data_IF_094188770781
#
_entry.id   IF_094188770781
#
_cell.length_a   1.000
_cell.length_b   1.000
_cell.length_c   1.000
_cell.angle_alpha   90.00
_cell.angle_beta   90.00
_cell.angle_gamma   90.00
#
_symmetry.space_group_name_H-M   'P 1'
#
loop_
_entity.id
_entity.type
_entity.pdbx_description
1 polymer ?
#
# COMPACT_ATOMS: atom_id res chain seq x y z
N UNK A 1 -17.50 -34.77 46.44
CA UNK A 1 -16.39 -35.15 45.36
C UNK A 1 -17.37 -33.91 44.02
N UNK A 2 -18.52 -35.13 43.83
CA UNK A 2 -19.13 -34.66 42.38
C UNK A 2 -19.48 -32.80 42.50
N UNK A 3 -19.77 -31.91 43.81
CA UNK A 3 -20.40 -30.58 44.07
C UNK A 3 -19.35 -29.82 43.23
N UNK A 4 -17.92 -30.43 44.07
CA UNK A 4 -16.86 -29.22 44.20
C UNK A 4 -16.50 -29.17 42.63
N UNK A 5 -16.27 -30.53 41.84
CA UNK A 5 -16.17 -30.46 40.11
C UNK A 5 -16.94 -29.63 39.67
N UNK A 6 -18.45 -29.80 39.34
CA UNK A 6 -19.53 -28.68 39.29
C UNK A 6 -19.21 -27.27 39.67
N UNK A 7 -18.42 -26.83 40.75
CA UNK A 7 -18.47 -25.50 40.99
C UNK A 7 -17.15 -24.97 40.05
N UNK A 8 -15.85 -25.66 40.06
CA UNK A 8 -14.97 -25.39 39.34
C UNK A 8 -15.32 -25.18 37.69
N UNK A 9 -15.99 -26.01 37.09
CA UNK A 9 -16.55 -25.95 35.96
C UNK A 9 -17.29 -24.62 35.48
N UNK A 10 -18.30 -24.07 36.58
CA UNK A 10 -18.72 -23.30 36.65
C UNK A 10 -17.79 -22.30 36.99
N UNK A 11 -17.10 -21.57 37.55
CA UNK A 11 -16.44 -21.10 37.83
C UNK A 11 -15.50 -20.63 36.70
N UNK A 12 -14.88 -21.75 35.84
CA UNK A 12 -13.87 -21.53 34.14
C UNK A 12 -14.68 -21.36 33.51
N UNK A 13 -15.85 -21.80 33.29
CA UNK A 13 -16.98 -20.90 32.04
C UNK A 13 -16.90 -19.57 32.33
N UNK A 14 -17.08 -19.12 33.53
CA UNK A 14 -17.72 -17.53 33.82
C UNK A 14 -16.07 -16.33 33.93
N UNK A 15 -14.87 -17.47 34.00
CA UNK A 15 -14.05 -16.85 33.21
C UNK A 15 -13.16 -16.61 31.99
N UNK A 16 -13.80 -17.57 31.33
CA UNK A 16 -13.64 -18.11 29.99
C UNK A 16 -14.80 -16.66 29.29
N UNK A 17 -16.18 -16.53 29.49
CA UNK A 17 -17.06 -16.03 29.51
C UNK A 17 -16.19 -13.92 29.67
N UNK A 18 -16.02 -14.06 30.88
CA UNK A 18 -15.47 -12.45 31.53
C UNK A 18 -14.44 -12.11 30.83
N UNK A 19 -13.06 -13.07 30.29
CA UNK A 19 -12.31 -12.77 29.81
C UNK A 19 -13.02 -12.30 27.67
N UNK A 20 -13.32 -13.47 27.09
CA UNK A 20 -14.20 -12.97 26.10
C UNK A 20 -14.70 -11.57 26.19
N UNK A 21 -15.82 -11.17 27.04
CA UNK A 21 -16.43 -10.35 27.11
C UNK A 21 -15.22 -8.89 26.90
N UNK A 22 -13.99 -8.76 27.70
CA UNK A 22 -12.97 -7.85 27.63
C UNK A 22 -12.24 -7.79 26.79
N UNK A 23 -11.56 -9.21 26.14
CA UNK A 23 -11.40 -8.70 25.08
C UNK A 23 -12.41 -7.85 23.51
N UNK A 24 -13.62 -8.20 23.78
CA UNK A 24 -14.52 -7.50 22.72
C UNK A 24 -14.35 -5.86 23.31
N UNK A 25 -14.17 -5.89 24.20
CA UNK A 25 -13.89 -4.61 24.74
C UNK A 25 -13.24 -3.97 24.19
N UNK A 26 -11.94 -4.14 25.15
CA UNK A 26 -10.55 -3.80 23.91
C UNK A 26 -10.80 -3.69 22.59
N UNK A 27 -10.89 -4.65 21.73
CA UNK A 27 -11.03 -4.65 20.47
C UNK A 27 -11.76 -3.19 20.41
N UNK A 28 -13.20 -3.30 20.60
CA UNK A 28 -13.99 -2.30 20.25
C UNK A 28 -13.30 -0.69 21.04
N UNK A 29 -12.36 -0.50 21.82
CA UNK A 29 -12.03 0.67 21.74
C UNK A 29 -10.33 0.66 21.00
N UNK A 30 -10.17 0.06 20.80
CA UNK A 30 -8.80 -0.08 19.35
C UNK A 30 -9.55 0.50 18.18
N UNK A 31 -10.50 -0.17 18.10
CA UNK A 31 -11.10 0.08 16.42
C UNK A 31 -11.61 1.49 16.46
N UNK A 32 -12.55 2.20 17.87
CA UNK A 32 -13.10 3.68 17.66
C UNK A 32 -11.67 4.56 17.65
N UNK A 33 -10.65 4.69 18.37
CA UNK A 33 -9.26 5.35 18.34
C UNK A 33 -8.70 5.18 17.39
N UNK A 34 -8.26 3.79 16.61
CA UNK A 34 -8.30 3.91 14.93
C UNK A 34 -9.18 5.05 14.08
N UNK A 35 -10.07 4.74 14.52
CA UNK A 35 -11.07 5.41 13.35
C UNK A 35 -11.07 6.86 13.85
N UNK A 36 -10.91 7.54 15.09
CA UNK A 36 -10.70 9.07 15.15
C UNK A 36 -9.32 9.14 15.15
N UNK A 37 -8.28 8.55 15.16
CA UNK A 37 -7.15 8.58 14.54
C UNK A 37 -7.07 9.51 13.11
N UNK A 38 -7.74 8.38 12.48
CA UNK A 38 -7.66 8.40 10.62
C UNK A 38 -8.83 9.59 10.08
N UNK A 39 -9.64 10.06 11.38
CA UNK A 39 -10.19 11.31 10.65
C UNK A 39 -10.01 12.29 10.89
N UNK A 40 -8.78 12.28 12.62
CA UNK A 40 -8.15 13.37 12.84
C UNK A 40 -6.80 13.93 12.14
N UNK A 41 -6.38 12.53 11.45
CA UNK A 41 -4.94 12.32 10.46
C UNK A 41 -5.72 13.25 8.90
N UNK A 42 -7.17 13.65 8.74
CA UNK A 42 -7.94 13.96 7.52
C UNK A 42 -8.16 13.27 6.42
N UNK A 43 -8.65 11.89 6.69
CA UNK A 43 -8.87 11.19 5.98
C UNK A 43 -10.47 11.29 6.27
N UNK A 44 -11.26 11.39 4.76
CA UNK A 44 -12.62 11.68 4.57
C UNK A 44 -13.27 10.84 4.18
N UNK A 45 -14.59 10.05 4.32
CA UNK A 45 -15.62 8.92 3.54
C UNK A 45 -15.87 9.41 1.76
N UNK A 46 -15.12 9.91 0.98
CA UNK A 46 -14.88 9.46 -0.10
C UNK A 46 -13.37 9.86 -1.03
N UNK A 47 -12.43 9.82 -0.15
CA UNK A 47 -10.90 9.80 -0.46
C UNK A 47 -10.64 8.64 -1.10
N UNK A 48 -10.07 8.71 -2.15
CA UNK A 48 -9.22 7.67 -2.91
C UNK A 48 -7.87 7.57 -1.78
N UNK A 49 -7.82 6.66 -1.27
CA UNK A 49 -6.43 6.16 -0.34
C UNK A 49 -5.50 5.40 -1.25
N UNK A 50 -4.36 5.28 -1.28
CA UNK A 50 -3.16 4.55 -1.87
C UNK A 50 -2.55 4.50 -0.32
N UNK A 51 -2.70 2.99 0.29
CA UNK A 51 -2.17 3.05 1.56
C UNK A 51 -0.57 1.82 1.32
N UNK A 52 0.24 2.55 1.81
CA UNK A 52 1.53 1.93 2.32
C UNK A 52 1.31 1.67 4.40
N UNK A 53 1.77 0.51 4.71
CA UNK A 53 1.89 -0.12 5.75
C UNK A 53 2.88 -0.60 6.98
N UNK A 54 3.12 -0.49 8.12
CA UNK A 54 3.92 -1.56 8.86
C UNK A 54 2.65 -1.89 10.22
N UNK A 55 2.26 -2.68 10.13
CA UNK A 55 1.22 -3.79 11.04
C UNK A 55 2.25 -3.85 12.41
N UNK A 56 3.31 -3.67 12.59
CA UNK A 56 3.94 -3.49 13.94
C UNK A 56 4.40 -1.99 14.26
N UNK A 57 3.61 -1.68 13.52
CA UNK A 57 4.23 -0.37 14.22
C UNK A 57 2.78 0.44 14.75
N UNK A 58 1.80 -0.04 14.64
CA UNK A 58 0.52 -0.22 15.04
C UNK A 58 0.35 -0.39 16.28
N UNK A 59 1.56 -0.69 17.42
CA UNK A 59 1.10 -1.71 18.55
C UNK A 59 0.19 -3.00 18.02
N UNK A 60 -0.28 -3.71 19.43
CA UNK A 60 -0.92 -4.94 19.15
C UNK A 60 -2.35 -4.25 18.75
N UNK A 61 -2.74 -4.70 17.40
CA UNK A 61 -3.86 -4.69 16.95
C UNK A 61 -4.93 -6.35 17.08
N UNK A 62 -5.86 -6.11 17.52
CA UNK A 62 -6.30 -7.75 17.54
C UNK A 62 -6.70 -7.63 16.87
N UNK A 63 -7.23 -9.19 15.90
CA UNK A 63 -7.51 -9.63 14.80
C UNK A 63 -6.72 -8.73 13.27
N UNK A 64 -5.62 -7.98 13.82
CA UNK A 64 -4.51 -8.12 12.96
C UNK A 64 -4.92 -6.98 11.88
N UNK A 65 -4.47 -7.78 10.41
CA UNK A 65 -4.45 -7.02 9.12
C UNK A 65 -5.74 -6.57 9.02
N UNK A 66 -6.51 -7.29 9.29
CA UNK A 66 -8.03 -7.39 9.19
C UNK A 66 -8.72 -6.18 9.90
N UNK A 67 -8.83 -6.39 11.13
CA UNK A 67 -9.09 -5.61 11.86
C UNK A 67 -8.52 -3.98 10.61
N UNK A 68 -7.73 -3.65 11.07
CA UNK A 68 -6.65 -2.42 9.92
C UNK A 68 -7.50 -2.18 8.67
N UNK A 69 -7.67 -3.06 7.93
CA UNK A 69 -8.56 -2.66 6.70
C UNK A 69 -10.22 -2.59 6.80
N UNK A 70 -11.33 -3.49 7.54
CA UNK A 70 -12.16 -3.14 8.05
C UNK A 70 -12.38 -1.78 8.36
N UNK A 71 -11.59 -0.95 9.55
CA UNK A 71 -11.34 0.53 10.34
C UNK A 71 -11.37 1.15 9.20
N UNK A 72 -10.17 1.09 8.11
CA UNK A 72 -10.50 2.25 6.79
C UNK A 72 -11.47 2.35 6.09
N UNK A 73 -12.13 1.01 5.63
CA UNK A 73 -13.00 0.61 4.74
C UNK A 73 -14.33 1.46 5.68
N UNK A 74 -14.45 1.22 6.83
CA UNK A 74 -15.56 1.74 7.56
C UNK A 74 -15.37 3.53 7.32
N UNK A 75 -14.27 4.20 7.57
CA UNK A 75 -13.76 6.11 7.63
C UNK A 75 -14.58 5.84 6.09
N UNK A 76 -13.93 5.32 4.90
CA UNK A 76 -13.66 5.68 3.71
C UNK A 76 -15.25 5.20 3.14
N UNK A 77 -16.34 4.53 3.41
CA UNK A 77 -17.40 4.77 3.41
C UNK A 77 -17.41 4.62 1.82
N UNK A 78 -18.06 5.62 1.42
CA UNK A 78 -18.18 5.34 -0.38
C UNK A 78 -16.99 5.95 -1.35
N UNK A 79 -15.96 5.87 -0.40
CA UNK A 79 -14.29 5.97 -0.65
C UNK A 79 -13.83 4.85 -1.77
N UNK A 80 -12.75 4.62 -1.58
CA UNK A 80 -11.73 3.70 -2.39
C UNK A 80 -10.16 3.40 -2.00
N UNK A 81 -9.75 2.21 -1.16
CA UNK A 81 -8.89 2.00 -0.94
C UNK A 81 -8.13 1.22 -1.83
N UNK A 82 -6.66 1.90 -1.94
CA UNK A 82 -5.99 0.78 -3.04
C UNK A 82 -4.33 0.66 -2.22
N UNK A 83 -4.08 -0.85 -2.06
CA UNK A 83 -2.97 -1.09 -1.55
C UNK A 83 -1.97 -1.74 -2.11
N UNK A 84 -0.85 -1.26 -2.27
CA UNK A 84 0.05 -2.10 -3.26
C UNK A 84 0.71 -3.49 -3.17
N UNK A 85 0.73 -4.48 -4.00
CA UNK A 85 0.41 -6.14 -4.02
C UNK A 85 1.78 -6.11 -4.71
N UNK A 86 2.78 -5.77 -4.55
CA UNK A 86 4.33 -5.93 -5.15
C UNK A 86 4.43 -7.45 -5.50
N UNK A 87 5.52 -7.34 -6.27
CA UNK A 87 5.73 -9.10 -6.69
C UNK A 87 7.01 -8.98 -7.11
N UNK A 88 7.95 -8.24 -7.34
CA UNK A 88 9.29 -7.91 -7.96
C UNK A 88 10.03 -8.96 -7.22
N UNK A 89 9.93 -9.35 -5.90
CA UNK A 89 10.91 -10.89 -5.19
C UNK A 89 10.63 -11.97 -6.01
N UNK A 90 9.82 -12.22 -6.86
CA UNK A 90 9.00 -13.46 -7.00
C UNK A 90 8.73 -13.27 -8.37
N UNK A 91 8.28 -12.38 -9.26
CA UNK A 91 8.39 -12.33 -10.70
C UNK A 91 9.20 -11.16 -11.55
N UNK A 92 10.12 -12.19 -11.95
CA UNK A 92 11.29 -10.99 -12.96
C UNK A 92 11.73 -12.03 -14.09
N UNK A 93 13.16 -11.50 -14.55
CA UNK A 93 13.46 -12.46 -15.80
C UNK A 93 13.80 -14.02 -15.70
N UNK A 94 13.92 -14.60 -14.31
CA UNK A 94 14.30 -15.75 -14.39
C UNK A 94 13.02 -16.60 -13.83
N UNK A 95 11.76 -15.37 -13.54
CA UNK A 95 10.34 -15.88 -13.58
C UNK A 95 9.17 -15.10 -13.95
N UNK A 96 8.95 -14.99 -15.37
CA UNK A 96 8.51 -14.09 -16.02
C UNK A 96 6.73 -14.29 -15.90
N UNK A 97 6.44 -14.83 -14.51
CA UNK A 97 4.62 -15.24 -15.29
C UNK A 97 4.07 -14.48 -13.72
N UNK A 98 3.22 -13.32 -14.19
CA UNK A 98 2.45 -12.85 -13.05
C UNK A 98 1.03 -13.33 -13.44
N UNK A 99 0.08 -14.08 -12.46
CA UNK A 99 -1.04 -14.56 -12.24
C UNK A 99 -1.58 -13.85 -11.46
N UNK A 100 -2.77 -12.66 -11.47
CA UNK A 100 -3.66 -11.96 -10.74
C UNK A 100 -3.93 -12.75 -9.38
N UNK A 101 -4.16 -13.41 -9.62
CA UNK A 101 -5.07 -14.72 -8.56
C UNK A 101 -4.19 -15.48 -7.58
N UNK A 102 -2.93 -16.19 -8.28
CA UNK A 102 -2.01 -16.30 -7.71
C UNK A 102 -0.64 -15.96 -6.86
N UNK A 103 -0.20 -15.31 -7.64
CA UNK A 103 0.98 -14.28 -7.22
C UNK A 103 1.15 -13.80 -6.12
N UNK A 104 1.93 -13.97 -5.35
CA UNK A 104 1.75 -13.66 -3.55
C UNK A 104 2.37 -12.55 -3.55
N UNK A 105 1.84 -11.56 -2.93
CA UNK A 105 2.96 -9.79 -2.18
C UNK A 105 4.12 -10.19 -2.08
N UNK A 106 5.10 -9.47 -2.27
CA UNK A 106 6.38 -9.42 -1.44
C UNK A 106 6.55 -8.74 -0.21
N UNK A 107 5.44 -7.29 0.14
CA UNK A 107 5.83 -5.99 1.15
C UNK A 107 5.16 -6.50 2.38
N UNK A 108 4.05 -7.21 2.75
CA UNK A 108 3.92 -6.96 4.02
C UNK A 108 2.19 -7.36 4.35
N UNK A 109 2.07 -8.28 4.94
CA UNK A 109 1.23 -9.30 5.92
C UNK A 109 -0.52 -8.18 5.29
N UNK A 110 -0.59 -6.90 5.91
CA UNK A 110 -1.87 -6.24 4.97
C UNK A 110 -1.95 -6.36 3.79
N UNK A 111 -0.77 -6.29 2.92
CA UNK A 111 -0.79 -6.38 1.72
C UNK A 111 -1.36 -7.62 0.72
N UNK A 112 -0.88 -8.80 1.54
CA UNK A 112 -1.29 -10.13 1.05
C UNK A 112 -2.96 -10.41 1.42
N UNK A 113 -2.85 -10.09 3.32
CA UNK A 113 -4.64 -9.93 3.22
C UNK A 113 -5.26 -9.77 2.72
N UNK A 114 -5.29 -8.04 1.83
CA UNK A 114 -6.00 -7.48 1.25
C UNK A 114 -6.39 -8.12 -0.15
N UNK A 115 -5.01 -8.41 -0.72
CA UNK A 115 -5.39 -9.44 -2.11
C UNK A 115 -6.11 -10.43 -2.25
N UNK A 116 -6.14 -11.23 -0.95
CA UNK A 116 -7.02 -11.97 -0.69
C UNK A 116 -8.83 -12.09 -0.04
N UNK A 117 -8.87 -10.78 0.13
CA UNK A 117 -10.26 -10.38 0.79
C UNK A 117 -10.99 -10.62 -0.51
N UNK A 118 -12.38 -10.84 -0.17
CA UNK A 118 -13.76 -10.70 -1.20
C UNK A 118 -13.95 -9.10 -1.23
N UNK A 119 -14.18 -9.44 -2.93
CA UNK A 119 -14.52 -7.92 -3.82
C UNK A 119 -13.10 -6.94 -3.47
N UNK A 120 -11.88 -7.79 -2.85
CA UNK A 120 -10.96 -6.72 -3.77
C UNK A 120 -10.73 -7.20 -5.19
N UNK A 121 -10.17 -6.31 -5.87
CA UNK A 121 -9.82 -6.49 -7.26
C UNK A 121 -8.07 -6.12 -7.50
N UNK A 122 -7.56 -7.06 -8.43
CA UNK A 122 -6.04 -6.08 -8.58
C UNK A 122 -5.64 -6.15 -10.09
N UNK A 123 -4.94 -4.84 -10.35
CA UNK A 123 -4.44 -4.70 -11.81
C UNK A 123 -3.31 -5.29 -11.83
N UNK A 124 -3.25 -5.48 -13.52
CA UNK A 124 -2.31 -6.68 -14.09
C UNK A 124 -0.73 -5.73 -14.38
N UNK A 125 -0.45 -6.18 -13.59
CA UNK A 125 1.03 -5.78 -13.72
C UNK A 125 2.40 -6.66 -13.39
N UNK A 126 3.12 -7.00 -13.64
CA UNK A 126 4.46 -8.02 -13.29
C UNK A 126 4.85 -8.28 -11.80
N UNK A 127 5.17 -6.61 -11.14
CA UNK A 127 6.20 -6.40 -10.32
C UNK A 127 5.54 -5.50 -9.29
N UNK A 128 4.56 -4.62 -9.94
CA UNK A 128 4.06 -3.21 -9.02
C UNK A 128 2.72 -3.43 -9.33
N UNK A 129 2.07 -4.40 -8.96
CA UNK A 129 0.66 -4.69 -8.81
C UNK A 129 0.08 -4.19 -7.73
N UNK A 130 -1.48 -3.56 -8.14
CA UNK A 130 -1.96 -2.68 -6.96
C UNK A 130 -3.25 -3.46 -6.79
N UNK A 131 -3.65 -3.37 -6.05
CA UNK A 131 -5.29 -4.00 -4.92
C UNK A 131 -6.30 -2.76 -4.40
N UNK A 132 -7.23 -3.30 -4.92
CA UNK A 132 -8.47 -2.03 -4.80
C UNK A 132 -9.91 -2.61 -4.58
N UNK A 133 -10.51 -1.84 -3.60
CA UNK A 133 -11.92 -1.96 -3.30
C UNK A 133 -12.41 -0.78 -3.94
N UNK A 134 -14.12 -0.69 -4.01
CA UNK A 134 -14.28 0.58 -3.55
C UNK A 134 -14.73 1.62 -4.73
N UNK A 135 -15.41 2.52 -4.52
CA UNK A 135 -15.87 3.70 -6.32
C UNK A 135 -15.29 3.49 -7.51
N UNK A 136 -13.83 4.03 -7.18
CA UNK A 136 -12.93 4.25 -8.44
C UNK A 136 -11.65 3.51 -8.60
N UNK A 137 -11.90 1.98 -7.90
CA UNK A 137 -11.44 0.86 -7.69
C UNK A 137 -10.80 0.04 -9.11
N UNK A 138 -11.97 0.03 -9.69
CA UNK A 138 -12.09 -0.79 -11.15
C UNK A 138 -11.39 -0.03 -12.11
N UNK A 139 -12.13 1.43 -12.07
CA UNK A 139 -11.72 2.22 -13.24
C UNK A 139 -10.31 2.54 -13.13
N UNK A 140 -9.34 3.15 -11.77
CA UNK A 140 -8.27 3.38 -11.37
C UNK A 140 -7.05 1.86 -11.71
N UNK A 141 -7.44 0.47 -11.60
CA UNK A 141 -6.85 -0.99 -11.97
C UNK A 141 -6.86 -1.21 -13.37
N UNK A 142 -7.33 -0.83 -13.89
CA UNK A 142 -7.67 -1.47 -15.75
C UNK A 142 -6.82 -1.04 -16.39
N UNK A 143 -6.25 0.15 -16.29
CA UNK A 143 -5.53 0.81 -17.21
C UNK A 143 -3.63 0.43 -16.99
N UNK A 144 -3.22 -0.74 -16.07
CA UNK A 144 -1.81 -0.81 -15.58
C UNK A 144 -1.19 -1.55 -17.02
N UNK A 145 -2.39 -2.52 -17.39
CA UNK A 145 -1.63 -2.74 -18.58
C UNK A 145 -1.54 -1.81 -19.60
N UNK A 146 -2.01 -0.51 -19.62
CA UNK A 146 -1.45 0.02 -20.83
C UNK A 146 -0.09 0.94 -20.65
N UNK A 147 0.67 0.52 -19.54
CA UNK A 147 1.96 1.15 -19.35
C UNK A 147 2.89 -0.17 -19.30
N UNK A 148 4.19 0.30 -19.78
CA UNK A 148 5.39 -0.89 -20.03
C UNK A 148 6.42 -0.53 -19.22
N UNK A 149 6.25 0.23 -17.86
CA UNK A 149 7.11 0.60 -16.98
C UNK A 149 5.94 0.41 -15.63
N UNK A 150 7.06 0.53 -14.05
CA UNK A 150 6.34 -0.37 -12.86
C UNK A 150 5.65 0.55 -12.43
N UNK A 151 5.99 1.92 -12.99
CA UNK A 151 4.89 2.89 -11.79
C UNK A 151 4.06 4.10 -12.97
N UNK A 152 4.57 3.83 -14.53
CA UNK A 152 4.04 4.96 -15.53
C UNK A 152 2.86 5.28 -15.64
N UNK A 153 2.32 6.59 -16.77
CA UNK A 153 1.35 7.36 -15.90
C UNK A 153 0.25 6.44 -16.05
N UNK A 154 -0.55 5.63 -16.70
CA UNK A 154 -1.39 5.15 -16.54
C UNK A 154 -1.36 3.60 -15.17
N UNK A 155 -0.45 3.60 -14.80
CA UNK A 155 -0.47 2.86 -13.43
C UNK A 155 -1.29 3.83 -12.27
N UNK A 156 -1.89 2.26 -11.51
CA UNK A 156 -3.08 2.95 -10.02
C UNK A 156 -1.94 4.32 -9.70
N UNK A 157 -0.81 4.02 -9.34
CA UNK A 157 0.11 5.30 -8.56
C UNK A 157 0.16 6.49 -9.18
N UNK A 158 -0.35 6.28 -10.79
CA UNK A 158 0.07 8.05 -11.30
C UNK A 158 -0.94 8.58 -11.56
N UNK A 159 -2.46 7.63 -11.49
CA UNK A 159 -3.75 7.60 -11.79
C UNK A 159 -4.35 8.48 -10.22
N UNK A 160 -3.82 7.75 -9.55
CA UNK A 160 -4.42 8.20 -8.10
C UNK A 160 -4.37 9.52 -8.01
N UNK A 161 -2.98 10.69 -8.41
CA UNK A 161 -3.27 11.98 -9.06
C UNK A 161 -4.41 12.45 -9.53
N UNK A 162 -4.78 11.76 -10.19
CA UNK A 162 -6.11 12.60 -11.05
C UNK A 162 -7.41 12.33 -10.46
N UNK A 163 -7.54 11.81 -9.91
CA UNK A 163 -8.61 11.70 -8.80
C UNK A 163 -8.51 12.12 -7.22
N UNK A 164 -7.25 13.26 -7.08
CA UNK A 164 -6.66 14.13 -6.20
C UNK A 164 -6.99 13.10 -4.71
N UNK A 165 -6.53 11.98 -4.81
CA UNK A 165 -6.41 10.86 -4.39
C UNK A 165 -5.29 11.09 -3.10
N UNK A 166 -4.70 10.54 -2.10
CA UNK A 166 -4.30 10.55 -1.06
C UNK A 166 -3.36 9.51 -1.02
N UNK A 167 -1.81 9.36 -0.52
CA UNK A 167 -1.37 8.32 -0.20
C UNK A 167 -0.93 8.67 1.33
N UNK A 168 -1.30 7.59 2.36
CA UNK A 168 -1.24 6.97 3.39
C UNK A 168 -0.19 6.43 3.71
N UNK A 169 1.03 6.66 4.62
CA UNK A 169 2.02 6.26 5.62
C UNK A 169 1.74 5.67 6.55
N UNK A 170 0.96 4.15 6.96
CA UNK A 170 0.26 4.28 8.23
C UNK A 170 1.53 3.59 8.63
N UNK A 171 2.75 4.25 9.18
CA UNK A 171 3.32 3.35 10.22
C UNK A 171 4.56 2.83 9.45
N UNK A 172 5.09 3.70 8.35
CA UNK A 172 5.95 3.09 7.78
C UNK A 172 7.23 4.15 6.84
N UNK A 173 6.92 5.51 8.08
CA UNK A 173 7.74 6.36 7.14
C UNK A 173 7.33 7.26 6.16
N UNK A 174 7.76 7.85 5.51
CA UNK A 174 7.87 8.68 3.53
C UNK A 174 8.91 7.82 2.96
N UNK A 175 9.48 7.09 3.16
CA UNK A 175 10.73 6.29 2.49
C UNK A 175 10.08 5.28 1.70
N UNK A 176 9.04 3.98 2.01
CA UNK A 176 8.54 3.26 1.23
C UNK A 176 6.98 3.91 0.03
N UNK A 177 7.59 5.08 -0.68
CA UNK A 177 6.51 5.90 -1.22
C UNK A 177 6.70 5.30 -2.82
N UNK A 178 6.34 3.65 -3.00
CA UNK A 178 6.50 3.48 -4.57
C UNK A 178 5.61 4.78 -5.26
N UNK A 179 4.84 5.67 -4.86
CA UNK A 179 4.60 6.58 -5.87
C UNK A 179 5.20 7.64 -6.38
N UNK A 180 6.31 8.06 -5.57
CA UNK A 180 7.39 8.63 -6.13
C UNK A 180 8.01 8.09 -7.35
N UNK A 181 7.96 6.96 -7.53
CA UNK A 181 8.85 5.90 -8.63
C UNK A 181 8.02 6.70 -10.24
N UNK A 182 6.55 6.62 -10.06
CA UNK A 182 5.76 7.59 -10.78
C UNK A 182 5.96 8.70 -11.44
N UNK A 183 6.36 9.55 -10.05
CA UNK A 183 7.22 11.10 -10.89
C UNK A 183 8.42 10.71 -11.14
N UNK A 184 9.32 10.08 -10.59
CA UNK A 184 10.64 10.08 -11.09
C UNK A 184 10.72 9.20 -12.81
N UNK A 185 9.61 8.40 -12.91
CA UNK A 185 9.76 7.46 -14.48
C UNK A 185 8.84 8.41 -15.68
N UNK A 186 8.00 9.82 -15.02
CA UNK A 186 7.38 10.58 -16.57
C UNK A 186 8.16 12.18 -16.29
N UNK A 187 9.25 12.78 -15.32
CA UNK A 187 9.89 13.25 -15.71
C UNK A 187 10.88 13.02 -16.74
N UNK A 188 10.43 14.39 -18.08
CA UNK A 188 11.32 14.29 -18.85
C UNK A 188 12.40 15.50 -18.89
N UNK A 189 13.37 15.16 -19.27
CA UNK A 189 14.26 13.67 -19.29
C UNK A 189 14.35 12.90 -18.00
N UNK A 190 13.69 11.92 -18.49
CA UNK A 190 13.67 10.35 -17.65
C UNK A 190 14.97 10.35 -16.98
N UNK A 191 15.27 10.44 -15.48
CA UNK A 191 16.32 10.07 -14.67
C UNK A 191 17.17 8.44 -14.99
N UNK A 192 18.22 8.79 -15.45
CA UNK A 192 18.79 7.58 -16.07
C UNK A 192 19.32 6.23 -15.03
N UNK A 193 18.92 6.74 -13.78
CA UNK A 193 19.11 5.35 -12.31
C UNK A 193 17.62 4.74 -12.23
N UNK A 194 16.64 4.91 -13.00
CA UNK A 194 15.08 4.81 -12.74
C UNK A 194 15.23 3.16 -13.26
N UNK A 195 14.85 3.19 -14.83
CA UNK A 195 14.43 1.99 -15.32
C UNK A 195 15.67 1.43 -16.46
N UNK A 196 15.58 0.07 -16.04
CA UNK A 196 16.49 -0.59 -17.39
C UNK A 196 16.48 -0.10 -19.11
N UNK A 197 17.35 -0.45 -19.52
CA UNK A 197 17.36 -0.22 -20.68
C UNK A 197 16.48 -0.98 -21.36
N UNK A 198 17.15 -2.24 -20.86
CA UNK A 198 16.69 -3.14 -21.92
C UNK A 198 15.24 -3.55 -21.05
N UNK A 199 14.11 -4.04 -22.13
CA UNK A 199 13.12 -4.88 -21.64
C UNK A 199 13.09 -6.01 -21.42
N UNK A 200 12.21 -6.68 -20.63
CA UNK A 200 11.96 -8.17 -20.06
C UNK A 200 10.56 -8.33 -20.31
N UNK A 201 10.13 -9.42 -21.12
CA UNK A 201 8.70 -10.09 -21.49
C UNK A 201 8.13 -10.62 -20.54
N UNK A 202 6.92 -10.45 -20.27
CA UNK A 202 6.26 -11.25 -19.36
C UNK A 202 5.02 -12.10 -19.47
N UNK A 203 4.60 -12.96 -19.30
CA UNK A 203 3.48 -13.52 -19.16
C UNK A 203 2.36 -13.04 -17.82
N UNK A 204 1.36 -12.37 -18.44
CA UNK A 204 0.05 -12.01 -17.46
C UNK A 204 -0.73 -13.10 -17.30
N UNK A 205 -1.28 -13.10 -16.59
CA UNK A 205 -2.65 -14.33 -16.66
C UNK A 205 -3.95 -13.09 -15.57
N UNK A 206 -5.08 -13.03 -16.31
CA UNK A 206 -5.94 -12.18 -15.42
C UNK A 206 -6.90 -13.02 -14.44
N UNK A 207 -7.63 -11.95 -13.95
CA UNK A 207 -8.96 -12.85 -12.94
C UNK A 207 -9.47 -13.85 -13.79
N UNK A 208 -9.53 -14.35 -15.19
CA UNK A 208 -10.40 -15.23 -15.94
C UNK A 208 -9.40 -16.11 -16.73
N UNK A 209 -8.17 -16.13 -16.22
CA UNK A 209 -7.29 -16.79 -16.90
C UNK A 209 -7.00 -16.41 -18.69
N UNK A 210 -7.66 -15.43 -19.08
CA UNK A 210 -6.80 -14.96 -19.99
C UNK A 210 -5.69 -14.29 -19.84
N UNK A 211 -4.31 -14.56 -20.70
CA UNK A 211 -3.11 -14.79 -21.03
C UNK A 211 -2.62 -13.15 -21.73
N UNK A 212 -2.08 -12.34 -21.45
CA UNK A 212 -1.16 -11.55 -22.21
C UNK A 212 0.55 -11.91 -22.02
N UNK A 213 1.09 -11.21 -22.98
CA UNK A 213 2.58 -11.18 -23.23
C UNK A 213 3.07 -9.73 -23.47
N UNK A 214 3.66 -8.98 -22.72
CA UNK A 214 4.19 -8.02 -22.27
C UNK A 214 5.17 -7.36 -22.47
N UNK A 215 6.22 -6.77 -22.84
CA UNK A 215 7.90 -6.22 -22.64
C UNK A 215 7.70 -5.03 -21.50
N UNK A 216 8.46 -4.96 -20.26
CA UNK A 216 8.59 -4.05 -19.49
C UNK A 216 10.23 -3.52 -19.42
N UNK A 217 10.18 -2.31 -19.39
CA UNK A 217 11.40 -1.82 -18.39
C UNK A 217 11.21 -1.85 -17.13
N UNK A 218 12.06 -2.35 -16.36
CA UNK A 218 12.31 -2.45 -14.73
C UNK A 218 12.58 -1.71 -14.10
N UNK A 219 12.41 -1.41 -12.68
CA UNK A 219 13.24 -0.35 -11.78
C UNK A 219 15.01 -0.76 -11.66
N UNK A 220 15.60 -0.09 -11.88
CA UNK A 220 17.12 -0.36 -11.92
C UNK A 220 17.83 -0.15 -10.82
N UNK A 221 17.37 0.35 -9.53
CA UNK A 221 17.87 1.02 -8.47
C UNK A 221 19.06 -0.02 -7.89
N UNK A 222 18.82 -1.25 -8.17
CA UNK A 222 19.73 -2.35 -7.61
C UNK A 222 21.15 -2.32 -8.11
N UNK A 223 21.23 -2.16 -9.82
CA UNK A 223 22.22 -1.85 -10.36
C UNK A 223 22.94 -0.39 -10.87
N UNK A 224 21.76 0.47 -10.73
CA UNK A 224 22.25 1.63 -10.68
C UNK A 224 23.44 2.39 -9.19
N UNK A 225 22.74 1.60 -7.93
CA UNK A 225 23.11 1.68 -6.64
C UNK A 225 22.88 3.10 -6.16
N UNK A 226 21.31 3.25 -6.50
CA UNK A 226 20.89 5.02 -5.87
C UNK A 226 19.77 4.79 -4.81
N UNK A 227 19.98 4.69 -3.52
CA UNK A 227 19.30 4.55 -2.33
C UNK A 227 18.28 5.84 -2.41
N UNK A 228 17.14 5.43 -2.28
CA UNK A 228 15.37 6.01 -1.83
C UNK A 228 15.72 7.11 -0.94
N UNK A 229 15.15 7.97 -1.23
CA UNK A 229 15.19 9.04 -0.23
C UNK A 229 14.36 10.26 0.07
N UNK A 230 13.03 9.46 -0.16
CA UNK A 230 11.44 9.90 -0.31
C UNK A 230 10.64 10.93 1.01
N UNK A 231 11.51 10.40 2.21
CA UNK A 231 11.51 11.31 3.20
C UNK A 231 11.95 12.76 3.67
N UNK A 232 12.63 12.98 1.60
CA UNK A 232 13.16 14.25 1.80
C UNK A 232 11.75 15.44 1.07
N UNK A 233 10.09 14.58 0.85
CA UNK A 233 9.29 14.93 0.87
C UNK A 233 8.80 16.00 1.70
N UNK A 234 8.90 15.55 3.21
CA UNK A 234 8.76 16.34 4.53
C UNK A 234 9.32 17.68 4.59
N UNK A 235 10.71 18.10 3.88
CA UNK A 235 11.73 19.46 3.25
C UNK A 235 10.98 19.98 2.68
N UNK A 236 10.21 19.77 1.53
CA UNK A 236 9.67 20.24 0.63
C UNK A 236 8.29 20.94 0.04
N UNK A 237 7.44 19.85 1.36
CA UNK A 237 5.98 20.09 1.60
C UNK A 237 5.57 20.04 2.75
N UNK A 238 4.48 20.38 3.42
CA UNK A 238 3.88 20.24 4.49
C UNK A 238 2.73 19.35 4.34
N UNK A 239 3.17 18.22 4.75
CA UNK A 239 2.04 16.82 4.75
C UNK A 239 1.48 16.87 6.16
N UNK A 240 0.18 16.44 5.90
CA UNK A 240 -0.48 16.02 7.38
C UNK A 240 -0.25 14.93 8.00
N UNK A 241 0.29 15.31 9.37
CA UNK A 241 0.67 14.23 10.18
C UNK A 241 0.53 14.38 11.50
N UNK A 242 -0.22 12.99 12.05
CA UNK A 242 -0.38 12.44 13.41
C UNK A 242 -0.26 10.86 13.48
N UNK A 243 -0.56 10.53 14.64
CA UNK A 243 -0.48 9.10 15.31
C UNK A 243 -1.99 8.36 14.77
N UNK A 244 -1.69 7.30 14.48
CA UNK A 244 -2.72 6.27 14.41
C UNK A 244 -2.69 5.08 14.99
N UNK A 245 -3.42 4.82 16.32
CA UNK A 245 -2.74 4.18 17.49
C UNK A 245 -1.04 4.15 17.98
N UNK A 246 -0.03 3.70 17.77
CA UNK A 246 0.87 3.89 18.66
C UNK A 246 2.31 4.33 17.26
N UNK A 247 1.57 4.32 16.00
CA UNK A 247 2.22 4.51 14.62
C UNK A 247 2.25 6.13 14.48
N UNK A 248 3.24 6.50 13.78
CA UNK A 248 3.03 7.75 13.32
C UNK A 248 3.42 7.66 11.57
N UNK A 249 1.94 8.62 11.30
CA UNK A 249 1.63 8.54 10.33
C UNK A 249 1.59 9.48 9.00
N UNK A 250 1.82 9.53 7.69
CA UNK A 250 1.30 10.98 7.05
C UNK A 250 0.54 10.49 5.82
N UNK A 251 -0.45 11.35 5.66
CA UNK A 251 -1.32 11.47 4.46
C UNK A 251 -0.85 12.31 3.52
N UNK A 252 -0.64 12.32 2.60
CA UNK A 252 0.05 12.70 1.85
C UNK A 252 -0.68 12.98 0.44
N UNK A 253 -1.32 14.46 0.22
CA UNK A 253 -1.73 14.66 -1.33
C UNK A 253 -1.18 14.32 -2.59
N UNK A 254 -1.56 12.96 -3.01
CA UNK A 254 -0.56 12.86 -4.47
C UNK A 254 -0.50 13.90 -5.39
N UNK A 255 -1.65 14.86 -5.64
CA UNK A 255 -1.33 15.99 -6.42
C UNK A 255 0.02 16.40 -6.24
N UNK A 256 -0.18 17.08 -5.42
CA UNK A 256 1.28 18.16 -4.97
C UNK A 256 2.26 17.66 -4.99
N UNK A 257 1.89 16.54 -3.91
CA UNK A 257 3.50 15.49 -4.17
C UNK A 257 3.77 15.23 -5.35
N UNK A 258 3.04 15.23 -6.31
CA UNK A 258 3.67 15.00 -8.12
C UNK A 258 4.24 16.17 -8.33
N UNK A 259 3.43 17.46 -8.58
CA UNK A 259 3.72 18.85 -8.73
C UNK A 259 4.96 19.13 -8.11
N UNK A 260 5.15 18.93 -6.85
CA UNK A 260 6.88 19.55 -5.92
C UNK A 260 7.61 18.24 -6.56
N UNK A 261 7.50 17.27 -6.62
CA UNK A 261 8.29 16.15 -6.43
C UNK A 261 8.92 16.50 -7.85
N UNK A 262 7.92 16.30 -9.10
CA UNK A 262 8.64 17.09 -10.24
C UNK A 262 9.34 17.85 -10.51
N UNK A 263 8.82 18.90 -9.65
CA UNK A 263 9.70 20.12 -9.72
C UNK A 263 11.09 19.78 -9.03
N UNK A 264 11.28 19.58 -8.29
CA UNK A 264 12.54 19.26 -7.47
C UNK A 264 13.56 18.19 -8.24
N UNK A 265 12.80 17.06 -9.09
CA UNK A 265 13.97 16.75 -9.78
C UNK A 265 14.63 16.99 -10.83
N UNK A 266 13.41 18.06 -11.39
CA UNK A 266 14.27 18.78 -12.30
C UNK A 266 14.81 20.16 -12.36
N UNK A 267 15.14 20.44 -10.56
CA UNK A 267 16.03 21.51 -10.20
C UNK A 267 17.51 20.49 -9.55
N UNK A 268 16.99 19.19 -9.54
CA UNK A 268 17.91 18.14 -9.04
C UNK A 268 17.56 16.95 -9.35
N UNK A 269 18.34 16.32 -10.63
CA UNK A 269 17.83 15.03 -10.91
C UNK A 269 17.53 14.44 -9.73
N UNK A 270 18.86 13.95 -8.98
CA UNK A 270 18.93 13.38 -7.89
C UNK A 270 18.46 13.84 -6.59
N UNK A 271 17.41 15.02 -6.52
CA UNK A 271 16.81 14.82 -4.91
C UNK A 271 16.75 14.05 -4.03
N UNK A 272 15.59 13.20 -4.86
CA UNK A 272 15.08 11.95 -3.92
C UNK A 272 15.91 10.85 -4.04
N UNK A 273 17.14 11.21 -4.47
CA UNK A 273 18.54 9.50 -4.45
C UNK A 273 19.40 10.15 -3.66
N UNK A 274 20.14 8.80 -3.12
CA UNK A 274 21.68 9.32 -2.94
C UNK A 274 22.40 7.85 -3.57
N UNK A 275 23.61 8.09 -4.10
CA UNK A 275 24.55 6.89 -4.25
C UNK A 275 24.71 6.01 -2.96
N UNK A 276 24.56 4.84 -3.03
CA UNK A 276 25.00 4.03 -1.82
C UNK A 276 26.11 4.15 -1.15
N UNK A 277 26.25 4.26 0.12
CA UNK A 277 26.78 4.27 0.59
C UNK A 277 27.43 2.90 1.17
N UNK A 278 28.03 2.11 0.56
CA UNK A 278 28.12 0.66 1.36
C UNK A 278 28.34 0.37 2.60
#
# INVERSE_FOLDING_TARGET
MAIQIIFLIFLSKRLVCLQEITEREENRMINERMKKDLIALGIKPQDTILMHSSLSSLGYVEGGAETVIDTLLSVLREGTLLVPALSWTTVNKDNPVFDVKNTPSCIGAISEYFRKREGVIRSLHPTHSVCGIGKNAKEILSHHLETNTPVGIRSPFSLLRDYNGKVLMLGCTLRPNTSMHGVEETVDPEPWYVLTKDTTEFTLIDENGKKYVQSYRCHNFGVTKMAQRYERLATVMDIPHGKVLEAECWLVPSKEMWEIGKQKIMEKEEFFVDPYKG
#
